data_IF_276832431257
#
_entry.id   IF_276832431257
#
_cell.length_a   1.000
_cell.length_b   1.000
_cell.length_c   1.000
_cell.angle_alpha   90.00
_cell.angle_beta   90.00
_cell.angle_gamma   90.00
#
_symmetry.space_group_name_H-M   'P 1'
#
loop_
_entity.id
_entity.type
_entity.pdbx_description
1 polymer ?
#
# COMPACT_ATOMS: atom_id res chain seq x y z
N UNK A 1 -19.26 75.29 13.48
CA UNK A 1 -18.29 74.48 14.14
C UNK A 1 -17.09 74.00 12.84
N UNK A 2 -16.31 74.45 12.40
CA UNK A 2 -15.06 74.58 12.86
C UNK A 2 -14.38 73.53 13.91
N UNK A 3 -13.23 72.87 13.43
CA UNK A 3 -11.84 73.04 12.29
C UNK A 3 -11.26 72.05 11.62
N UNK A 4 -10.53 72.04 10.80
CA UNK A 4 -9.51 72.88 9.85
C UNK A 4 -8.08 72.85 10.71
N UNK A 5 -7.40 73.39 9.77
CA UNK A 5 -5.59 73.34 9.69
C UNK A 5 -4.99 72.25 9.35
N UNK A 6 -3.83 71.75 8.17
CA UNK A 6 -3.14 72.38 7.29
C UNK A 6 -1.88 72.44 7.32
N UNK A 7 -0.75 71.71 6.44
CA UNK A 7 0.31 72.02 6.36
C UNK A 7 1.07 70.72 6.71
N UNK A 8 2.48 70.75 5.95
CA UNK A 8 2.99 71.16 4.97
C UNK A 8 3.96 70.73 4.30
N UNK A 9 4.01 70.35 2.83
CA UNK A 9 5.62 69.94 2.31
C UNK A 9 7.13 71.09 2.33
N UNK A 10 8.00 70.53 2.46
CA UNK A 10 8.97 70.44 1.32
C UNK A 10 9.80 69.23 0.83
N UNK A 11 9.88 69.19 -0.63
CA UNK A 11 10.63 67.95 -1.02
C UNK A 11 12.23 69.06 -0.92
N UNK A 12 13.21 67.93 -1.19
CA UNK A 12 14.47 68.36 -1.30
C UNK A 12 14.97 66.90 -1.72
N UNK A 13 15.86 67.14 -2.90
CA UNK A 13 16.44 66.30 -4.27
C UNK A 13 17.76 65.37 -3.68
N UNK A 14 17.98 64.96 -3.35
CA UNK A 14 19.56 64.03 -3.94
C UNK A 14 19.50 62.30 -5.01
N UNK A 15 20.34 62.56 -5.87
CA UNK A 15 20.58 61.72 -6.74
C UNK A 15 21.23 60.23 -6.68
N UNK A 16 20.72 59.47 -6.55
CA UNK A 16 21.18 58.25 -6.58
C UNK A 16 21.47 57.58 -8.01
N UNK A 17 23.01 57.75 -8.29
CA UNK A 17 23.41 56.80 -9.65
C UNK A 17 22.78 55.54 -10.40
N UNK A 18 22.70 55.61 -11.70
CA UNK A 18 22.29 54.16 -11.91
C UNK A 18 23.93 53.83 -12.29
N UNK A 19 24.07 52.46 -11.88
CA UNK A 19 25.73 51.27 -11.69
C UNK A 19 24.78 50.84 -12.76
N UNK A 20 25.30 50.76 -14.22
CA UNK A 20 24.94 50.02 -15.66
C UNK A 20 25.84 48.53 -14.89
N UNK A 21 25.89 47.70 -14.18
CA UNK A 21 26.39 46.63 -14.34
C UNK A 21 26.51 45.22 -15.67
N UNK A 22 27.37 45.31 -16.55
CA UNK A 22 27.91 44.74 -17.51
C UNK A 22 27.25 43.99 -17.85
N UNK A 23 26.50 43.29 -18.65
CA UNK A 23 26.38 41.80 -19.28
C UNK A 23 27.59 41.41 -19.89
N UNK A 24 28.15 40.29 -18.83
CA UNK A 24 29.21 39.64 -19.71
C UNK A 24 28.71 38.59 -20.47
N UNK A 25 29.08 38.75 -21.88
CA UNK A 25 28.66 38.07 -22.78
C UNK A 25 29.34 36.48 -22.88
N UNK A 26 28.74 35.66 -22.27
CA UNK A 26 29.12 33.99 -22.19
C UNK A 26 28.65 33.63 -23.65
N UNK A 27 29.61 32.94 -24.04
CA UNK A 27 29.33 32.36 -25.25
C UNK A 27 28.56 30.96 -25.47
N UNK A 28 27.37 30.90 -26.27
CA UNK A 28 27.03 29.80 -26.31
C UNK A 28 28.26 28.39 -27.19
N UNK A 29 28.88 27.71 -25.96
CA UNK A 29 29.15 26.41 -27.00
C UNK A 29 28.79 25.73 -27.59
N UNK A 30 28.63 25.65 -29.30
CA UNK A 30 28.22 24.91 -30.13
C UNK A 30 28.66 23.70 -29.46
N UNK A 31 27.51 22.80 -28.98
CA UNK A 31 27.21 21.34 -28.67
C UNK A 31 26.82 20.67 -30.16
N UNK A 32 27.60 20.33 -30.92
CA UNK A 32 27.26 19.34 -32.45
C UNK A 32 27.01 18.23 -32.13
N UNK A 33 25.72 17.71 -31.70
CA UNK A 33 25.57 16.01 -31.37
C UNK A 33 25.10 15.89 -32.94
N UNK A 34 25.89 14.85 -33.41
CA UNK A 34 25.98 14.33 -34.30
C UNK A 34 24.23 13.13 -34.69
N UNK A 35 23.45 13.67 -35.17
CA UNK A 35 22.43 12.47 -35.37
C UNK A 35 22.58 11.57 -36.59
N UNK A 36 23.60 10.63 -36.42
CA UNK A 36 23.48 9.44 -37.17
C UNK A 36 21.95 8.70 -37.01
N UNK A 37 20.92 8.91 -38.38
CA UNK A 37 19.61 7.93 -38.62
C UNK A 37 20.40 7.10 -39.29
N UNK A 38 19.89 5.52 -38.66
CA UNK A 38 20.26 4.52 -39.14
C UNK A 38 18.71 4.08 -39.50
N UNK A 39 18.70 4.09 -40.98
CA UNK A 39 17.11 3.25 -41.63
C UNK A 39 16.92 1.95 -41.38
N UNK A 40 15.81 1.80 -41.45
CA UNK A 40 15.19 0.57 -41.14
C UNK A 40 15.53 -0.20 -42.16
N UNK A 41 16.44 -1.60 -42.32
CA UNK A 41 16.38 -2.06 -43.69
C UNK A 41 15.86 -3.20 -43.55
N UNK A 42 14.11 -3.53 -43.93
CA UNK A 42 13.37 -4.65 -43.96
C UNK A 42 14.33 -6.05 -44.79
N UNK A 43 14.68 -6.96 -44.21
CA UNK A 43 15.32 -8.35 -44.65
C UNK A 43 14.33 -9.96 -44.23
N UNK A 44 13.47 -10.20 -44.89
CA UNK A 44 12.99 -11.33 -45.03
C UNK A 44 13.67 -12.41 -44.92
N UNK A 45 13.98 -13.22 -43.73
CA UNK A 45 14.56 -14.35 -44.24
C UNK A 45 14.15 -15.58 -42.39
N UNK A 46 13.54 -16.64 -43.20
CA UNK A 46 12.53 -17.51 -42.29
C UNK A 46 13.01 -18.00 -41.01
N UNK A 47 12.35 -18.77 -40.38
CA UNK A 47 12.45 -19.16 -39.22
C UNK A 47 13.41 -20.41 -39.39
N UNK A 48 14.63 -20.67 -38.34
CA UNK A 48 15.08 -22.10 -37.72
C UNK A 48 15.05 -21.99 -36.40
N UNK A 49 14.67 -22.87 -35.84
CA UNK A 49 14.62 -23.34 -34.51
C UNK A 49 15.31 -23.96 -34.17
N UNK A 50 17.05 -23.70 -33.55
CA UNK A 50 18.39 -23.95 -33.34
C UNK A 50 17.76 -23.80 -32.14
N UNK A 51 18.26 -24.72 -30.92
CA UNK A 51 17.94 -24.94 -29.81
C UNK A 51 19.50 -24.76 -29.05
N UNK A 52 20.06 -23.67 -28.82
CA UNK A 52 21.09 -23.69 -28.10
C UNK A 52 20.98 -24.05 -26.46
N UNK A 53 22.07 -25.14 -26.58
CA UNK A 53 22.07 -25.36 -25.50
C UNK A 53 23.11 -24.89 -24.55
N UNK A 54 23.03 -23.76 -23.26
CA UNK A 54 23.93 -23.57 -22.67
C UNK A 54 24.82 -24.19 -21.89
N UNK A 55 25.86 -24.40 -21.86
CA UNK A 55 26.34 -25.76 -20.66
C UNK A 55 27.14 -24.68 -20.14
N UNK A 56 26.87 -24.19 -18.94
CA UNK A 56 27.44 -23.41 -17.68
C UNK A 56 28.41 -24.57 -16.95
N UNK A 57 29.11 -24.54 -16.98
CA UNK A 57 30.24 -24.97 -16.41
C UNK A 57 30.97 -24.59 -14.89
N UNK A 58 29.82 -24.87 -13.77
CA UNK A 58 30.30 -23.86 -12.65
C UNK A 58 30.92 -25.29 -11.64
N UNK A 59 32.33 -24.76 -11.20
CA UNK A 59 33.16 -25.27 -10.27
C UNK A 59 32.59 -24.94 -8.92
N UNK A 60 31.20 -25.95 -8.39
CA UNK A 60 31.03 -25.80 -6.72
C UNK A 60 31.50 -26.16 -5.97
N UNK A 61 32.87 -25.59 -5.82
CA UNK A 61 33.53 -26.29 -4.44
C UNK A 61 33.09 -25.44 -2.75
N UNK A 62 31.87 -25.76 -2.56
CA UNK A 62 31.03 -25.40 -1.02
C UNK A 62 30.18 -27.08 -0.86
N UNK A 63 31.09 -27.48 0.34
CA UNK A 63 30.62 -28.86 0.73
C UNK A 63 28.96 -28.54 1.61
N UNK A 64 28.10 -28.74 0.67
CA UNK A 64 26.73 -28.55 1.02
C UNK A 64 26.28 -30.30 1.16
N UNK A 65 26.84 -30.31 2.94
CA UNK A 65 26.20 -31.30 3.51
C UNK A 65 24.69 -31.60 3.25
N UNK A 66 23.95 -33.19 2.33
CA UNK A 66 22.82 -33.22 2.20
C UNK A 66 21.78 -33.08 2.49
N UNK A 67 20.63 -32.12 3.22
CA UNK A 67 19.84 -32.10 3.80
C UNK A 67 19.22 -33.48 3.57
N UNK A 68 19.01 -34.34 4.08
CA UNK A 68 17.82 -35.99 4.44
C UNK A 68 16.49 -35.15 4.45
N UNK A 69 16.14 -35.81 3.08
CA UNK A 69 14.52 -36.06 3.02
C UNK A 69 14.44 -37.12 3.94
N UNK A 70 14.20 -36.00 4.84
CA UNK A 70 13.07 -36.95 6.24
C UNK A 70 11.51 -36.87 6.00
N UNK A 71 11.16 -38.27 6.43
CA UNK A 71 9.77 -38.36 5.84
C UNK A 71 9.19 -38.40 7.36
N UNK A 72 8.12 -37.46 7.12
CA UNK A 72 7.13 -36.64 8.08
C UNK A 72 6.86 -37.86 8.63
N UNK A 73 6.83 -38.29 9.93
CA UNK A 73 6.70 -39.79 10.86
C UNK A 73 5.40 -39.00 11.54
N UNK A 74 4.70 -39.06 11.63
CA UNK A 74 3.37 -38.83 12.62
C UNK A 74 2.67 -39.97 13.56
N UNK A 75 2.17 -39.32 14.49
CA UNK A 75 1.80 -40.45 15.84
C UNK A 75 0.26 -39.61 16.43
N UNK A 76 -0.27 -40.60 16.81
CA UNK A 76 -2.04 -40.06 17.27
C UNK A 76 -1.61 -40.60 18.94
N UNK A 77 -1.91 -39.65 20.31
CA UNK A 77 -2.08 -39.96 21.31
C UNK A 77 -3.55 -39.34 22.22
N UNK A 78 -3.96 -40.45 22.83
CA UNK A 78 -5.19 -40.36 23.45
C UNK A 78 -4.62 -40.31 25.02
N UNK A 79 -4.99 -38.79 25.73
CA UNK A 79 -4.20 -38.72 27.04
C UNK A 79 -5.60 -38.34 28.23
N UNK A 80 -5.90 -39.17 29.32
CA UNK A 80 -6.92 -38.15 30.19
C UNK A 80 -6.37 -37.39 31.05
N UNK A 81 -6.92 -36.17 31.56
CA UNK A 81 -6.39 -35.37 32.63
C UNK A 81 -6.58 -36.30 34.06
N UNK A 82 -5.26 -35.62 34.49
CA UNK A 82 -4.05 -33.99 34.33
C UNK A 82 -3.51 -34.61 33.35
N UNK A 83 -2.75 -33.93 32.75
CA UNK A 83 -1.67 -33.96 31.61
C UNK A 83 -0.44 -33.82 31.94
N UNK A 84 0.23 -34.40 31.94
CA UNK A 84 2.02 -34.61 32.28
C UNK A 84 2.63 -33.88 31.16
N UNK A 85 1.93 -33.01 29.93
CA UNK A 85 2.88 -32.61 29.05
C UNK A 85 2.66 -31.34 29.24
N UNK A 86 3.64 -30.84 28.66
CA UNK A 86 4.03 -29.29 28.91
C UNK A 86 4.58 -28.76 27.46
N UNK A 87 3.37 -27.72 27.06
CA UNK A 87 3.14 -27.29 26.01
C UNK A 87 4.01 -25.65 25.43
N UNK A 88 4.60 -25.62 24.56
CA UNK A 88 4.95 -24.09 24.27
C UNK A 88 4.65 -23.62 23.03
N UNK A 89 4.75 -21.99 23.04
CA UNK A 89 4.67 -21.16 20.93
C UNK A 89 5.96 -21.64 20.74
N UNK A 90 6.24 -22.19 19.54
CA UNK A 90 7.05 -22.14 18.49
C UNK A 90 7.10 -20.21 17.73
N UNK A 91 8.45 -20.02 17.09
CA UNK A 91 8.65 -18.91 16.57
C UNK A 91 7.68 -18.78 15.04
N UNK A 92 7.16 -20.06 14.50
CA UNK A 92 6.15 -19.81 13.53
C UNK A 92 4.71 -19.76 14.32
N UNK A 93 4.64 -19.97 15.88
CA UNK A 93 3.22 -19.52 16.09
C UNK A 93 2.92 -21.39 16.26
N UNK A 94 2.72 -22.22 15.98
CA UNK A 94 2.61 -23.41 16.12
C UNK A 94 2.72 -23.57 17.81
N UNK A 95 2.15 -24.93 18.27
CA UNK A 95 2.18 -25.63 18.96
C UNK A 95 2.93 -26.86 19.24
N UNK A 96 4.02 -26.64 20.32
CA UNK A 96 5.19 -27.52 20.65
C UNK A 96 5.28 -28.46 21.82
N UNK A 97 5.27 -29.48 22.05
CA UNK A 97 6.35 -30.37 23.31
C UNK A 97 7.38 -29.47 24.11
N UNK A 98 7.03 -28.80 24.75
CA UNK A 98 8.39 -28.34 25.73
C UNK A 98 9.19 -29.50 26.65
N UNK A 99 8.52 -30.01 27.23
CA UNK A 99 8.17 -31.32 28.18
C UNK A 99 7.56 -32.30 28.35
N UNK A 100 8.26 -33.54 29.05
CA UNK A 100 7.12 -34.30 29.66
C UNK A 100 7.63 -34.71 31.01
N UNK A 101 6.38 -35.12 32.07
CA UNK A 101 6.59 -35.04 33.33
C UNK A 101 5.57 -36.08 34.18
N UNK A 102 5.71 -37.37 34.08
CA UNK A 102 4.99 -38.35 34.14
C UNK A 102 4.63 -38.34 35.79
N UNK A 103 5.59 -36.94 36.70
CA UNK A 103 5.06 -36.79 37.60
C UNK A 103 3.87 -36.23 38.35
N UNK A 104 3.65 -35.30 37.18
CA UNK A 104 2.34 -34.60 37.04
C UNK A 104 1.17 -34.87 36.71
N UNK A 105 1.05 -35.83 36.01
CA UNK A 105 0.00 -36.12 34.78
C UNK A 105 0.32 -37.16 34.07
N UNK A 106 -0.76 -37.73 33.20
CA UNK A 106 -0.45 -38.72 32.32
C UNK A 106 0.10 -38.35 31.06
N UNK A 107 1.14 -39.24 30.53
CA UNK A 107 2.18 -39.17 29.24
C UNK A 107 1.83 -40.27 28.31
N UNK A 108 2.34 -40.20 27.18
CA UNK A 108 3.09 -41.75 26.20
C UNK A 108 4.42 -41.12 25.84
N UNK A 109 4.94 -42.76 25.86
CA UNK A 109 6.50 -42.85 26.05
C UNK A 109 7.04 -42.36 24.62
N UNK A 110 6.19 -42.29 23.58
CA UNK A 110 6.59 -41.87 22.65
C UNK A 110 6.38 -40.54 22.25
N UNK A 111 6.03 -39.50 23.50
CA UNK A 111 6.22 -38.00 23.18
C UNK A 111 7.55 -37.72 23.57
N UNK A 112 8.14 -36.75 22.81
CA UNK A 112 9.72 -35.79 23.34
C UNK A 112 9.29 -34.80 22.88
N UNK A 113 10.47 -33.90 23.53
CA UNK A 113 10.14 -32.46 23.32
C UNK A 113 10.80 -32.13 21.87
N UNK A 114 10.03 -31.29 21.28
CA UNK A 114 10.47 -30.52 20.09
C UNK A 114 9.27 -30.96 19.22
N UNK A 115 8.18 -32.33 19.79
CA UNK A 115 7.66 -32.90 18.73
C UNK A 115 6.20 -31.78 18.70
N UNK A 116 5.80 -31.46 17.70
CA UNK A 116 4.78 -30.45 17.21
C UNK A 116 3.33 -31.36 16.77
N UNK A 117 2.40 -30.16 17.79
CA UNK A 117 0.86 -30.58 17.30
C UNK A 117 -0.14 -29.95 16.10
N UNK A 118 -0.36 -30.83 15.49
CA UNK A 118 -0.37 -30.86 13.86
C UNK A 118 -2.61 -31.14 13.92
N UNK A 119 -2.65 -31.81 14.92
CA UNK A 119 -4.71 -31.78 14.97
C UNK A 119 -4.02 -31.80 16.51
N UNK A 120 -5.51 -31.34 17.04
CA UNK A 120 -6.31 -31.33 18.56
C UNK A 120 -7.73 -32.11 18.49
N UNK A 121 -8.70 -32.61 19.22
CA UNK A 121 -9.71 -32.78 20.08
C UNK A 121 -10.37 -31.56 19.93
N UNK A 122 -11.70 -31.17 20.04
CA UNK A 122 -12.22 -29.81 19.93
C UNK A 122 -13.09 -30.12 21.57
N UNK A 123 -12.96 -28.82 22.33
CA UNK A 123 -13.56 -28.81 23.94
C UNK A 123 -14.94 -29.55 24.05
N UNK A 124 -15.69 -29.91 23.16
CA UNK A 124 -16.58 -30.80 23.34
C UNK A 124 -16.94 -31.63 21.93
N UNK A 125 -17.58 -33.13 22.18
CA UNK A 125 -17.53 -33.64 21.56
C UNK A 125 -16.67 -34.76 20.34
N UNK A 126 -16.47 -35.00 19.59
CA UNK A 126 -15.66 -36.16 18.79
C UNK A 126 -14.40 -35.90 17.93
N UNK A 127 -15.01 -34.35 17.50
CA UNK A 127 -14.43 -33.86 16.17
C UNK A 127 -12.66 -33.73 16.67
N UNK A 128 -12.09 -33.20 15.42
CA UNK A 128 -10.77 -32.81 15.54
C UNK A 128 -10.30 -31.77 14.55
N UNK A 129 -9.49 -31.05 15.20
CA UNK A 129 -9.13 -29.56 14.30
C UNK A 129 -8.01 -29.93 14.26
N UNK A 130 -7.61 -29.40 13.04
CA UNK A 130 -6.29 -28.65 12.79
C UNK A 130 -5.68 -27.54 13.50
N UNK A 131 -4.56 -27.76 14.09
CA UNK A 131 -3.82 -26.91 15.00
C UNK A 131 -3.08 -25.41 14.62
N UNK A 132 -3.71 -24.81 13.95
CA UNK A 132 -3.33 -23.46 13.68
C UNK A 132 -2.77 -22.49 14.22
N UNK A 133 -2.26 -22.71 15.38
CA UNK A 133 -1.45 -21.87 16.37
C UNK A 133 -1.64 -22.33 17.70
N UNK A 134 -0.93 -21.74 18.32
CA UNK A 134 -0.29 -22.04 19.86
C UNK A 134 -1.74 -22.00 20.86
N UNK A 135 -2.45 -20.95 20.64
CA UNK A 135 -3.56 -20.05 21.29
C UNK A 135 -4.68 -21.29 21.28
N UNK A 136 -5.02 -22.09 20.49
CA UNK A 136 -6.06 -22.41 19.68
C UNK A 136 -6.32 -23.91 20.44
N UNK A 137 -4.70 -24.67 20.42
CA UNK A 137 -4.20 -25.86 20.76
C UNK A 137 -4.40 -26.08 22.40
N UNK A 138 -3.82 -24.63 23.31
CA UNK A 138 -4.22 -25.10 24.50
C UNK A 138 -5.67 -24.20 25.00
N UNK A 139 -5.97 -23.92 24.30
CA UNK A 139 -7.80 -23.22 24.70
C UNK A 139 -8.34 -24.62 24.97
N UNK A 140 -8.14 -25.30 23.62
CA UNK A 140 -9.23 -26.98 23.87
C UNK A 140 -8.60 -27.81 24.38
N UNK A 141 -7.46 -27.69 24.81
CA UNK A 141 -6.90 -28.91 25.91
C UNK A 141 -7.24 -28.36 27.41
N UNK A 142 -7.45 -27.10 27.54
CA UNK A 142 -7.75 -26.60 28.79
C UNK A 142 -9.05 -26.95 28.93
N UNK A 143 -10.02 -26.44 27.80
CA UNK A 143 -11.33 -26.33 28.01
C UNK A 143 -12.28 -28.18 27.59
N UNK A 144 -11.47 -28.97 27.28
CA UNK A 144 -11.94 -30.45 26.64
C UNK A 144 -12.34 -30.56 28.28
N UNK A 145 -13.47 -31.48 27.68
CA UNK A 145 -14.04 -32.58 28.83
C UNK A 145 -14.29 -33.74 28.31
N UNK A 146 -14.08 -34.52 28.92
CA UNK A 146 -12.98 -35.65 28.52
C UNK A 146 -11.57 -35.92 28.52
N UNK A 147 -11.11 -37.13 27.28
CA UNK A 147 -9.83 -37.32 26.62
C UNK A 147 -9.41 -36.16 25.95
N UNK A 148 -7.95 -36.43 25.52
CA UNK A 148 -7.41 -35.21 24.91
C UNK A 148 -7.07 -36.00 23.87
N UNK A 149 -7.07 -36.11 22.55
CA UNK A 149 -6.34 -36.38 21.39
C UNK A 149 -5.88 -35.07 20.94
N UNK A 150 -4.23 -35.79 20.51
CA UNK A 150 -3.32 -35.33 19.89
C UNK A 150 -2.84 -35.93 18.19
N UNK A 151 -2.48 -35.06 17.51
CA UNK A 151 -2.06 -35.26 16.30
C UNK A 151 -0.36 -34.75 16.65
N UNK A 152 0.81 -35.67 16.45
CA UNK A 152 2.08 -34.87 16.63
C UNK A 152 2.59 -35.23 15.23
N UNK A 153 3.50 -34.21 14.69
CA UNK A 153 4.86 -34.81 13.98
C UNK A 153 5.66 -34.91 14.72
N UNK A 154 6.51 -35.96 14.60
CA UNK A 154 7.83 -36.56 15.26
C UNK A 154 8.81 -35.44 15.12
N UNK A 155 9.32 -34.63 15.97
CA UNK A 155 10.58 -33.76 15.76
C UNK A 155 11.89 -34.06 16.10
N UNK A 156 12.12 -35.42 16.75
CA UNK A 156 13.71 -36.52 17.29
C UNK A 156 14.16 -35.33 17.89
N UNK A 157 13.48 -34.70 18.61
CA UNK A 157 14.14 -33.74 19.79
C UNK A 157 14.72 -32.15 18.85
N UNK A 158 14.12 -31.86 17.77
CA UNK A 158 14.34 -30.23 17.12
C UNK A 158 13.55 -29.94 17.82
N UNK A 159 14.75 -28.94 18.84
CA UNK A 159 14.15 -27.35 19.59
C UNK A 159 14.58 -26.37 18.08
N UNK A 160 14.79 -26.69 17.37
CA UNK A 160 15.22 -24.80 16.87
C UNK A 160 13.88 -23.88 16.79
N UNK A 161 12.65 -24.56 16.36
CA UNK A 161 11.26 -24.30 16.33
C UNK A 161 10.89 -23.12 17.60
N UNK A 162 11.36 -23.64 18.64
CA UNK A 162 11.48 -23.75 20.48
C UNK A 162 12.36 -22.35 20.67
N UNK A 163 13.56 -22.77 20.01
CA UNK A 163 14.83 -21.44 20.40
C UNK A 163 14.30 -20.36 20.10
N UNK A 164 15.14 -19.25 21.04
CA UNK A 164 14.54 -18.24 20.16
C UNK A 164 15.64 -17.84 19.37
N UNK A 165 15.35 -17.35 17.95
CA UNK A 165 15.99 -16.64 16.86
C UNK A 165 16.72 -14.93 17.51
N UNK A 166 17.93 -14.94 17.17
CA UNK A 166 18.41 -13.83 17.59
C UNK A 166 17.90 -12.54 16.89
N UNK A 167 16.76 -12.37 17.69
CA UNK A 167 15.89 -11.57 17.78
C UNK A 167 16.88 -9.95 18.69
N UNK A 168 17.48 -9.34 17.70
CA UNK A 168 18.55 -8.16 18.73
C UNK A 168 18.06 -7.80 19.58
N UNK A 169 18.72 -7.33 20.53
CA UNK A 169 18.37 -6.84 22.14
C UNK A 169 17.63 -5.96 22.27
N UNK A 170 17.15 -4.86 20.68
CA UNK A 170 16.02 -4.48 20.95
C UNK A 170 15.00 -4.76 20.73
N UNK A 171 14.76 -6.12 19.56
CA UNK A 171 13.59 -6.46 19.27
C UNK A 171 12.76 -7.40 21.06
N UNK A 172 14.17 -7.89 21.28
CA UNK A 172 13.87 -8.74 22.71
C UNK A 172 13.35 -7.54 23.97
N UNK A 173 13.87 -6.32 23.84
CA UNK A 173 13.31 -5.43 24.92
C UNK A 173 11.98 -4.96 24.27
N UNK A 174 11.59 -4.95 23.52
CA UNK A 174 10.38 -4.72 22.59
C UNK A 174 9.30 -5.66 22.65
N UNK A 175 9.58 -7.22 22.74
CA UNK A 175 8.53 -8.09 22.48
C UNK A 175 8.11 -8.40 24.18
N UNK A 176 9.58 -8.15 25.21
CA UNK A 176 9.26 -8.15 26.64
C UNK A 176 8.58 -6.63 27.18
N UNK A 177 8.50 -5.68 26.62
CA UNK A 177 7.54 -4.75 26.86
C UNK A 177 6.19 -5.01 26.41
N UNK A 178 5.73 -5.38 25.53
CA UNK A 178 4.63 -5.54 25.16
C UNK A 178 4.00 -6.74 25.37
N UNK A 179 4.48 -7.90 26.02
CA UNK A 179 3.78 -9.02 26.86
C UNK A 179 3.94 -8.47 28.20
N UNK A 180 4.63 -7.77 29.08
CA UNK A 180 4.05 -7.09 30.25
C UNK A 180 3.04 -5.99 30.58
N UNK A 181 2.82 -6.02 29.68
CA UNK A 181 1.42 -4.76 29.70
C UNK A 181 1.67 -3.71 30.24
N UNK A 182 2.95 -3.51 29.93
CA UNK A 182 3.50 -2.00 30.01
C UNK A 182 4.11 -0.92 29.23
N UNK A 183 2.99 -0.18 29.13
CA UNK A 183 3.61 0.56 27.70
C UNK A 183 5.27 1.58 28.20
N UNK A 184 6.47 1.01 28.07
CA UNK A 184 7.49 1.66 28.65
C UNK A 184 7.65 2.46 27.28
N UNK A 185 9.22 3.11 27.71
CA UNK A 185 9.15 4.46 26.96
C UNK A 185 9.75 4.13 25.57
N UNK A 186 10.29 2.87 25.14
CA UNK A 186 10.52 2.15 23.75
C UNK A 186 9.24 2.23 23.01
N UNK A 187 7.65 1.50 23.40
CA UNK A 187 6.43 1.91 22.93
C UNK A 187 6.46 3.04 22.52
N UNK A 188 6.37 4.20 23.57
CA UNK A 188 6.25 5.87 23.32
C UNK A 188 6.66 6.32 22.30
N UNK A 189 8.39 5.88 22.40
CA UNK A 189 9.03 6.97 20.81
C UNK A 189 9.21 6.26 19.82
N UNK A 190 8.45 4.92 19.86
CA UNK A 190 7.74 4.20 18.23
C UNK A 190 6.51 5.28 18.11
N UNK A 191 5.42 5.45 18.77
CA UNK A 191 4.59 5.92 18.25
C UNK A 191 4.60 7.64 18.23
N UNK A 192 5.78 7.88 18.68
CA UNK A 192 5.90 9.34 18.50
C UNK A 192 6.74 9.05 17.51
N UNK A 193 7.54 8.60 16.60
CA UNK A 193 8.64 8.27 15.25
C UNK A 193 7.40 8.20 14.22
N UNK A 194 6.35 7.31 14.45
CA UNK A 194 4.99 7.19 13.56
C UNK A 194 4.30 8.09 13.49
N UNK A 195 4.10 8.69 14.64
CA UNK A 195 3.11 10.20 14.58
C UNK A 195 4.25 11.10 13.68
N UNK A 196 5.37 11.27 13.81
CA UNK A 196 6.30 12.32 13.12
C UNK A 196 6.37 11.90 11.83
N UNK A 197 6.57 10.98 11.78
CA UNK A 197 6.79 10.47 10.20
C UNK A 197 5.51 10.43 9.23
N UNK A 198 4.42 9.86 9.61
CA UNK A 198 2.97 10.66 9.03
C UNK A 198 2.72 11.80 8.81
N UNK A 199 3.27 12.96 9.42
CA UNK A 199 2.82 14.15 9.80
C UNK A 199 3.83 15.10 8.62
N UNK A 200 5.38 14.47 8.40
CA UNK A 200 5.94 14.56 7.05
C UNK A 200 5.96 14.23 5.99
N UNK A 201 4.99 13.11 5.99
CA UNK A 201 4.50 12.82 4.87
C UNK A 201 3.22 13.60 4.27
N UNK A 202 2.10 13.76 4.96
CA UNK A 202 1.50 14.97 5.05
C UNK A 202 1.70 16.15 5.03
N UNK A 203 3.04 17.12 5.41
CA UNK A 203 3.45 17.56 4.96
C UNK A 203 3.74 17.71 3.36
N UNK A 204 4.82 16.82 3.42
CA UNK A 204 5.14 16.58 2.15
C UNK A 204 4.73 16.74 1.01
N UNK A 205 3.19 15.66 0.85
CA UNK A 205 1.94 15.45 0.19
C UNK A 205 1.64 17.09 -0.35
N UNK A 206 1.13 17.59 0.57
CA UNK A 206 0.86 19.12 0.51
C UNK A 206 1.17 20.30 -0.13
N UNK A 207 2.91 20.29 -0.04
CA UNK A 207 3.55 20.91 -0.48
C UNK A 207 3.89 20.51 -1.89
N UNK A 208 4.10 19.04 -2.02
CA UNK A 208 3.93 18.79 -3.78
C UNK A 208 2.79 19.09 -4.68
N UNK A 209 1.58 19.32 -3.95
CA UNK A 209 -0.03 19.30 -4.29
C UNK A 209 0.34 21.05 -4.46
N UNK A 210 0.80 22.09 -4.29
CA UNK A 210 0.64 23.40 -4.03
C UNK A 210 2.04 23.96 -5.22
N UNK A 211 2.63 22.98 -5.09
CA UNK A 211 4.26 23.55 -6.37
C UNK A 211 3.39 22.82 -7.72
N UNK A 212 2.73 21.50 -7.65
CA UNK A 212 2.09 21.30 -8.89
C UNK A 212 1.00 22.48 -9.88
N UNK A 213 0.20 22.44 -8.48
CA UNK A 213 -0.94 23.89 -9.05
C UNK A 213 0.14 24.89 -9.22
N UNK A 214 1.05 25.37 -8.26
CA UNK A 214 2.29 26.44 -9.55
C UNK A 214 2.67 26.46 -10.88
N UNK A 215 2.83 24.92 -11.00
CA UNK A 215 3.28 24.54 -12.40
C UNK A 215 2.88 24.74 -13.23
N UNK A 216 1.44 24.18 -13.16
CA UNK A 216 -0.49 24.10 -13.46
C UNK A 216 -0.38 25.64 -14.26
N UNK A 217 -0.70 26.03 -12.66
CA UNK A 217 -1.16 28.03 -13.48
C UNK A 217 0.12 28.44 -14.29
N UNK A 218 1.28 28.07 -14.15
CA UNK A 218 2.54 29.08 -14.83
C UNK A 218 2.18 28.35 -16.44
N UNK A 219 1.77 27.50 -16.61
CA UNK A 219 1.31 26.68 -17.84
C UNK A 219 2.79 25.60 -18.26
N UNK A 220 3.26 24.93 -17.32
CA UNK A 220 4.62 23.60 -16.98
C UNK A 220 3.11 22.31 -16.76
N UNK A 221 2.74 22.25 -17.62
CA UNK A 221 1.67 20.84 -17.57
C UNK A 221 2.02 19.95 -17.32
N UNK A 222 3.46 19.52 -18.05
CA UNK A 222 4.22 18.50 -17.73
C UNK A 222 4.90 18.26 -16.14
N UNK A 223 5.35 19.09 -15.99
CA UNK A 223 5.98 19.57 -14.35
C UNK A 223 4.43 19.25 -13.68
N UNK A 224 3.44 19.87 -13.79
CA UNK A 224 2.24 19.77 -12.72
C UNK A 224 1.78 18.47 -13.30
N UNK A 225 1.79 17.92 -14.18
CA UNK A 225 0.91 16.18 -14.21
C UNK A 225 2.51 15.37 -13.14
N UNK A 226 3.19 15.00 -13.67
CA UNK A 226 4.32 14.64 -12.59
C UNK A 226 4.25 14.74 -10.82
N UNK A 227 3.88 16.23 -10.91
CA UNK A 227 4.12 16.28 -9.30
C UNK A 227 2.27 15.84 -8.91
N UNK A 228 1.35 15.87 -9.70
CA UNK A 228 0.19 15.31 -9.13
C UNK A 228 -0.17 13.71 -9.18
N UNK A 229 0.77 13.63 -10.00
CA UNK A 229 0.87 12.13 -10.12
C UNK A 229 1.51 11.68 -8.68
N UNK A 230 2.86 12.01 -8.55
CA UNK A 230 3.84 11.71 -7.12
C UNK A 230 2.58 12.03 -5.84
N UNK A 231 2.18 13.02 -5.75
CA UNK A 231 0.91 12.93 -4.54
C UNK A 231 -0.10 12.16 -4.74
N UNK A 232 -0.63 11.26 -5.91
CA UNK A 232 -1.58 10.22 -5.69
C UNK A 232 -0.40 9.04 -5.39
N UNK A 233 1.19 8.81 -5.82
CA UNK A 233 1.57 7.45 -5.20
C UNK A 233 2.22 7.69 -3.70
N UNK A 234 2.01 9.10 -3.18
CA UNK A 234 2.59 9.60 -1.86
C UNK A 234 0.83 9.02 -0.80
N UNK A 235 -0.45 8.51 -1.41
CA UNK A 235 -1.69 8.32 -0.69
C UNK A 235 -1.49 7.27 0.75
N UNK A 236 -1.65 7.54 1.69
CA UNK A 236 -1.44 6.72 2.79
C UNK A 236 -2.14 5.11 2.74
N UNK A 237 -2.22 3.68 2.30
CA UNK A 237 -2.74 2.81 2.50
C UNK A 237 -3.36 2.88 3.72
N UNK A 238 -4.99 2.38 3.15
CA UNK A 238 -5.84 2.15 4.29
C UNK A 238 -6.24 3.39 5.22
N UNK A 239 -6.08 4.51 4.46
CA UNK A 239 -7.04 5.63 5.00
C UNK A 239 -8.53 5.85 4.65
N UNK A 240 -8.73 6.26 5.96
CA UNK A 240 -10.03 6.41 6.12
C UNK A 240 -10.20 7.75 7.42
N UNK A 241 -11.18 8.51 6.27
CA UNK A 241 -11.65 9.92 6.81
C UNK A 241 -12.62 9.88 7.79
N UNK A 242 -12.71 10.98 7.94
CA UNK A 242 -13.99 11.51 9.26
C UNK A 242 -15.60 11.51 9.02
N UNK A 243 -15.69 11.66 7.16
CA UNK A 243 -16.76 11.28 6.13
C UNK A 243 -16.78 9.40 5.76
N UNK A 244 -15.71 8.90 6.39
CA UNK A 244 -15.79 7.37 5.64
C UNK A 244 -14.92 7.16 3.79
N UNK A 245 -14.41 8.63 3.51
CA UNK A 245 -13.63 8.23 2.73
C UNK A 245 -12.85 7.24 2.77
N UNK A 246 -12.44 6.66 1.49
CA UNK A 246 -10.96 5.90 1.50
C UNK A 246 -9.88 6.57 0.95
N UNK A 247 -9.82 7.60 0.54
CA UNK A 247 -8.67 8.17 0.20
C UNK A 247 -8.69 9.97 0.47
N UNK A 248 -7.56 10.79 0.15
CA UNK A 248 -7.39 11.93 1.20
C UNK A 248 -8.65 13.06 0.30
N UNK A 249 -8.84 14.07 0.80
CA UNK A 249 -9.27 14.95 -0.25
C UNK A 249 -8.49 15.90 -1.20
N UNK A 250 -6.78 15.27 -0.86
CA UNK A 250 -5.66 16.03 -1.96
C UNK A 250 -5.82 15.04 -3.31
N UNK A 251 -5.86 13.84 -2.56
CA UNK A 251 -5.79 12.66 -3.76
C UNK A 251 -7.07 12.79 -4.93
N UNK A 252 -8.43 13.12 -4.16
CA UNK A 252 -9.25 13.29 -5.43
C UNK A 252 -9.43 14.88 -6.12
N UNK A 253 -8.53 15.50 -5.63
CA UNK A 253 -8.22 16.83 -6.47
C UNK A 253 -7.63 16.70 -7.04
N UNK A 254 -6.31 16.37 -6.96
CA UNK A 254 -5.13 16.35 -7.48
C UNK A 254 -5.81 14.81 -8.85
N UNK A 255 -6.24 13.75 -8.83
CA UNK A 255 -6.80 13.30 -9.59
C UNK A 255 -7.74 14.18 -10.60
N UNK A 256 -8.16 15.29 -10.21
CA UNK A 256 -9.33 16.00 -11.22
C UNK A 256 -8.02 17.25 -11.90
N UNK A 257 -6.98 17.69 -11.59
CA UNK A 257 -6.04 18.68 -11.71
C UNK A 257 -5.53 17.69 -13.11
N UNK A 258 -5.26 16.25 -12.64
CA UNK A 258 -4.63 15.08 -13.39
C UNK A 258 -5.17 15.48 -14.95
N UNK A 259 -6.47 15.57 -14.85
CA UNK A 259 -7.71 15.34 -15.93
C UNK A 259 -7.53 17.06 -16.96
N UNK A 260 -7.46 17.75 -16.08
CA UNK A 260 -7.05 18.68 -16.63
C UNK A 260 -5.65 19.15 -17.11
N UNK A 261 -4.29 18.61 -16.72
CA UNK A 261 -3.18 18.51 -17.19
C UNK A 261 -3.58 17.51 -18.75
N UNK A 262 -3.70 16.15 -18.64
CA UNK A 262 -4.06 15.62 -19.88
C UNK A 262 -4.67 16.13 -20.81
N UNK A 263 -6.27 16.97 -20.35
CA UNK A 263 -6.59 17.75 -21.55
C UNK A 263 -6.10 19.02 -21.53
N UNK A 264 -5.48 19.90 -21.12
CA UNK A 264 -4.43 20.72 -21.84
C UNK A 264 -3.96 20.44 -22.61
N UNK A 265 -2.69 18.95 -22.88
CA UNK A 265 -2.23 18.77 -23.76
C UNK A 265 -2.72 17.59 -25.15
N UNK A 266 -4.64 17.38 -24.98
CA UNK A 266 -4.88 17.03 -25.51
C UNK A 266 -5.10 15.49 -25.85
N UNK A 267 -4.77 14.80 -24.62
CA UNK A 267 -4.73 13.52 -24.26
C UNK A 267 -5.96 13.38 -23.79
N UNK A 268 -7.28 13.38 -24.91
CA UNK A 268 -8.54 13.16 -24.49
C UNK A 268 -8.86 11.55 -23.46
N UNK A 269 -8.54 10.32 -24.40
CA UNK A 269 -8.63 9.04 -23.53
C UNK A 269 -8.20 9.18 -21.85
N UNK A 270 -6.61 9.45 -21.95
CA UNK A 270 -6.12 9.45 -20.53
C UNK A 270 -7.14 10.29 -19.82
N UNK A 271 -6.82 11.90 -19.86
CA UNK A 271 -7.98 12.75 -19.26
C UNK A 271 -9.31 12.22 -18.64
N UNK A 272 -10.22 11.48 -20.01
CA UNK A 272 -11.51 10.91 -19.37
C UNK A 272 -10.96 10.00 -18.15
N UNK A 273 -10.09 9.19 -18.40
CA UNK A 273 -9.78 8.24 -17.40
C UNK A 273 -9.61 8.99 -16.02
N UNK A 274 -8.77 9.71 -15.74
CA UNK A 274 -8.14 10.74 -14.86
C UNK A 274 -9.50 11.23 -13.94
N UNK A 275 -10.47 12.00 -15.16
CA UNK A 275 -11.50 12.49 -14.67
C UNK A 275 -13.03 11.21 -13.63
N UNK A 276 -12.59 10.03 -14.46
CA UNK A 276 -13.37 9.34 -14.12
C UNK A 276 -12.95 8.65 -12.64
N UNK A 277 -11.47 8.45 -12.53
CA UNK A 277 -10.85 7.98 -11.41
C UNK A 277 -11.08 8.91 -10.19
N UNK A 278 -11.08 10.93 -10.34
CA UNK A 278 -11.62 11.67 -9.52
C UNK A 278 -12.87 11.41 -9.02
N UNK A 279 -13.96 11.08 -10.13
CA UNK A 279 -15.10 10.81 -8.99
C UNK A 279 -15.57 9.76 -8.69
N UNK A 280 -14.64 8.09 -9.02
CA UNK A 280 -14.67 7.17 -8.30
C UNK A 280 -14.23 7.52 -6.85
N UNK A 281 -13.19 8.34 -6.81
CA UNK A 281 -12.67 8.66 -5.61
C UNK A 281 -13.71 9.60 -4.70
N UNK A 282 -14.65 10.11 -5.05
CA UNK A 282 -15.54 10.55 -4.36
C UNK A 282 -15.42 12.65 -4.64
N UNK A 283 -14.69 12.63 -5.74
CA UNK A 283 -14.56 14.39 -6.23
C UNK A 283 -16.17 14.87 -7.05
N UNK A 284 -17.00 15.29 -5.93
CA UNK A 284 -18.40 15.50 -6.08
C UNK A 284 -19.07 17.16 -7.04
N UNK A 285 -17.65 17.90 -7.76
CA UNK A 285 -18.28 19.17 -8.26
C UNK A 285 -18.04 19.00 -9.63
N UNK A 286 -19.89 17.91 -9.76
CA UNK A 286 -20.16 17.48 -11.23
C UNK A 286 -20.66 18.99 -11.84
N UNK A 287 -20.81 20.03 -11.72
CA UNK A 287 -21.26 20.97 -11.96
C UNK A 287 -20.03 22.13 -12.53
N UNK A 288 -18.81 22.06 -12.26
CA UNK A 288 -17.37 22.62 -12.13
C UNK A 288 -17.05 21.58 -13.55
N UNK A 289 -16.90 20.45 -13.51
CA UNK A 289 -16.72 19.44 -14.55
C UNK A 289 -16.84 19.75 -15.93
N UNK A 290 -18.68 19.93 -15.85
CA UNK A 290 -19.15 20.46 -17.01
C UNK A 290 -18.79 21.48 -17.49
N UNK A 291 -18.45 22.62 -16.78
CA UNK A 291 -18.13 24.37 -17.12
C UNK A 291 -16.78 24.53 -17.29
N UNK A 292 -15.57 23.65 -16.55
CA UNK A 292 -14.13 24.15 -16.46
C UNK A 292 -13.48 24.44 -17.87
N UNK A 293 -13.30 25.21 -18.45
CA UNK A 293 -12.43 25.48 -19.56
C UNK A 293 -11.55 24.98 -19.67
N UNK A 294 -10.61 24.47 -18.72
CA UNK A 294 -9.18 23.52 -18.42
C UNK A 294 -9.62 22.22 -19.42
N UNK A 295 -11.22 21.88 -18.72
CA UNK A 295 -11.76 20.44 -19.52
C UNK A 295 -12.15 19.96 -20.36
N UNK A 296 -12.09 21.59 -21.56
CA UNK A 296 -12.57 21.88 -22.83
C UNK A 296 -12.44 20.96 -23.70
N UNK A 297 -10.82 19.74 -23.91
CA UNK A 297 -11.09 18.99 -24.78
C UNK A 297 -11.65 17.54 -24.67
N UNK A 298 -11.58 17.55 -23.34
CA UNK A 298 -12.37 16.39 -23.05
C UNK A 298 -13.85 16.39 -22.91
N UNK A 299 -14.41 17.61 -22.89
CA UNK A 299 -15.85 17.95 -22.96
C UNK A 299 -16.47 17.72 -24.60
N UNK A 300 -15.40 17.89 -25.50
CA UNK A 300 -15.59 17.64 -26.98
C UNK A 300 -16.15 16.42 -26.80
N UNK A 301 -15.33 15.26 -26.44
CA UNK A 301 -15.73 14.15 -26.73
C UNK A 301 -16.87 13.65 -26.66
N UNK A 302 -16.95 12.45 -27.37
CA UNK A 302 -18.38 11.87 -27.40
C UNK A 302 -18.48 10.61 -25.88
N UNK A 303 -17.21 10.27 -25.48
CA UNK A 303 -17.11 9.62 -24.12
C UNK A 303 -17.37 10.20 -23.04
N UNK A 304 -17.00 11.66 -23.17
CA UNK A 304 -17.13 12.86 -22.11
C UNK A 304 -19.15 12.46 -21.58
N UNK A 305 -19.71 12.30 -22.54
CA UNK A 305 -21.08 11.63 -21.86
C UNK A 305 -21.44 10.64 -20.86
N UNK A 306 -20.50 9.51 -21.66
CA UNK A 306 -20.80 8.38 -21.45
C UNK A 306 -20.15 7.98 -19.58
N UNK A 307 -19.14 9.08 -19.80
CA UNK A 307 -18.19 9.65 -17.87
C UNK A 307 -19.18 9.93 -17.04
N UNK A 308 -19.95 10.84 -17.50
CA UNK A 308 -20.96 11.68 -17.04
C UNK A 308 -22.46 11.17 -16.62
N UNK A 309 -22.66 10.30 -17.28
CA UNK A 309 -24.14 9.27 -17.34
C UNK A 309 -24.24 8.54 -16.14
N UNK A 310 -23.06 8.06 -15.91
CA UNK A 310 -22.40 7.29 -14.40
C UNK A 310 -22.80 8.20 -13.24
N UNK A 311 -22.76 9.31 -12.96
CA UNK A 311 -22.48 10.49 -11.63
C UNK A 311 -23.78 10.93 -11.75
N UNK A 312 -24.59 11.17 -12.93
CA UNK A 312 -25.54 11.88 -13.02
C UNK A 312 -27.05 10.92 -12.21
N UNK A 313 -27.86 11.32 -11.77
CA UNK A 313 -28.65 10.26 -11.18
C UNK A 313 -29.73 10.06 -12.09
N UNK A 314 -30.59 8.72 -12.14
CA UNK A 314 -31.24 7.88 -13.55
C UNK A 314 -33.01 9.14 -13.57
N UNK A 315 -33.33 9.66 -12.75
CA UNK A 315 -33.82 10.62 -12.32
C UNK A 315 -34.21 11.64 -13.81
N UNK A 316 -32.58 12.31 -14.37
CA UNK A 316 -32.87 13.14 -15.39
C UNK A 316 -31.97 12.73 -16.83
N UNK A 317 -32.03 11.05 -16.55
CA UNK A 317 -31.64 10.42 -17.96
C UNK A 317 -33.07 11.14 -19.18
N UNK A 318 -32.23 11.69 -20.00
CA UNK A 318 -33.25 12.01 -21.28
C UNK A 318 -33.27 11.05 -21.74
N UNK A 319 -32.89 9.74 -22.15
CA UNK A 319 -33.18 8.39 -22.86
C UNK A 319 -34.79 8.21 -21.83
N UNK A 320 -34.51 8.16 -20.54
CA UNK A 320 -35.24 7.46 -19.72
C UNK A 320 -36.94 8.62 -20.00
N UNK A 321 -36.79 10.17 -19.80
CA UNK A 321 -37.78 10.41 -20.14
C UNK A 321 -38.07 11.01 -21.96
N UNK A 322 -37.47 10.35 -22.72
CA UNK A 322 -37.93 10.27 -23.74
C UNK A 322 -38.78 8.96 -24.41
N UNK A 323 -38.40 7.84 -23.63
CA UNK A 323 -39.07 6.62 -23.72
C UNK A 323 -40.33 7.09 -22.47
N UNK A 324 -40.09 7.52 -21.38
CA UNK A 324 -41.74 8.04 -20.46
C UNK A 324 -42.43 8.47 -21.58
N UNK A 325 -42.01 9.68 -22.43
CA UNK A 325 -42.62 10.74 -23.30
C UNK A 325 -43.52 9.65 -24.60
N UNK A 326 -42.25 8.82 -24.83
CA UNK A 326 -43.31 8.12 -26.54
C UNK A 326 -44.31 7.08 -25.27
N UNK A 327 -44.02 6.58 -24.53
CA UNK A 327 -45.28 5.62 -24.66
C UNK A 327 -46.63 6.33 -23.79
N UNK A 328 -46.43 7.66 -22.96
CA UNK A 328 -47.26 8.71 -22.93
C UNK A 328 -47.83 9.40 -24.24
N UNK A 329 -47.31 9.48 -25.44
CA UNK A 329 -47.92 9.36 -26.77
C UNK A 329 -48.77 8.72 -27.75
N UNK A 330 -48.44 7.42 -27.39
CA UNK A 330 -49.09 6.10 -27.79
C UNK A 330 -50.89 6.01 -27.52
N UNK A 331 -51.17 6.62 -26.43
CA UNK A 331 -52.39 6.73 -25.75
C UNK A 331 -53.16 7.92 -25.74
N UNK A 332 -53.51 8.54 -27.28
CA UNK A 332 -54.21 9.33 -27.61
C UNK A 332 -54.92 9.06 -28.86
#
# INVERSE_FOLDING_TARGET
>A
MQQVLAGGQPAVSSRQTQQVQRFSRVQPHRCSYQVQALAPRLSTRQAARTRLQLQCTAEASTEVKPAAATQDEYYEVFLSKPLGVKFARGNDGAAYIKATDPRVGNTDERIQAGDKIVNVSASFGSDVWEAKNYGQVVYAIKTRSGEVYMKLLKMNGDMSALEEEELTEEAKRFKLERSGGNYGAGTKQIQEKNYIGKRELERKRRELFDDGLAKFKSGNIEGALYDFEEVLAMEPKGYIGDDFSRVTQIYRVSQYNIACCYSSINQVDAGLEALENAMAAGFEQYSKIRSDPNLESLRKSPKFKQVMDRYDEPVLNEGAINALKSIFKFGK
#
